data_IF_558884325475
#
_entry.id   IF_558884325475
#
_cell.length_a   1.000
_cell.length_b   1.000
_cell.length_c   1.000
_cell.angle_alpha   90.00
_cell.angle_beta   90.00
_cell.angle_gamma   90.00
#
_symmetry.space_group_name_H-M   'P 1'
#
loop_
_entity.id
_entity.type
_entity.pdbx_description
1 polymer ?
#
# COMPACT_ATOMS: atom_id res chain seq x y z
N UNK A 1 -19.37 -16.24 -8.38
CA UNK A 1 -19.11 -16.10 -9.76
C UNK A 1 -20.12 -15.28 -10.35
N UNK A 2 -20.44 -14.47 -10.20
CA UNK A 2 -21.75 -13.79 -10.41
C UNK A 2 -22.27 -14.43 -11.85
N UNK A 3 -23.19 -15.20 -12.30
CA UNK A 3 -23.54 -15.83 -13.26
C UNK A 3 -24.19 -14.46 -14.26
N UNK A 4 -24.98 -13.64 -13.54
CA UNK A 4 -25.42 -12.31 -14.08
C UNK A 4 -24.03 -11.68 -14.99
N UNK A 5 -22.69 -11.25 -14.40
CA UNK A 5 -21.64 -10.94 -15.34
C UNK A 5 -21.13 -11.61 -16.66
N UNK A 6 -21.49 -12.97 -16.50
CA UNK A 6 -21.43 -13.49 -17.73
C UNK A 6 -22.66 -13.52 -18.56
N UNK A 7 -23.75 -13.48 -18.40
CA UNK A 7 -25.12 -13.04 -19.08
C UNK A 7 -24.67 -11.90 -19.59
N UNK A 8 -24.38 -10.56 -18.97
CA UNK A 8 -24.35 -9.28 -19.65
C UNK A 8 -23.07 -9.02 -20.55
N UNK A 9 -21.82 -9.86 -20.28
CA UNK A 9 -20.96 -9.18 -21.73
C UNK A 9 -21.49 -10.54 -22.81
N UNK A 10 -21.94 -12.05 -22.38
CA UNK A 10 -22.43 -12.42 -23.95
C UNK A 10 -23.40 -11.28 -24.43
N UNK A 11 -24.28 -10.70 -24.06
CA UNK A 11 -24.92 -9.93 -24.64
C UNK A 11 -24.49 -8.56 -25.50
N UNK A 12 -23.24 -8.33 -25.01
CA UNK A 12 -22.81 -7.49 -25.78
C UNK A 12 -22.21 -7.56 -27.19
N UNK A 13 -22.16 -9.24 -27.51
CA UNK A 13 -21.40 -8.97 -28.75
C UNK A 13 -22.70 -8.89 -29.93
N UNK A 14 -22.14 -8.24 -31.12
CA UNK A 14 -23.39 -8.35 -31.96
C UNK A 14 -23.06 -9.48 -32.30
N UNK A 15 -24.62 -10.00 -33.30
CA UNK A 15 -25.49 -11.24 -33.50
C UNK A 15 -24.56 -11.87 -34.67
N UNK A 16 -23.82 -11.23 -35.20
CA UNK A 16 -23.07 -11.23 -36.23
C UNK A 16 -21.35 -11.12 -36.54
N UNK A 17 -20.93 -11.02 -35.12
CA UNK A 17 -19.56 -11.74 -35.16
C UNK A 17 -18.79 -13.05 -34.97
N UNK A 18 -19.68 -13.73 -34.53
CA UNK A 18 -18.93 -15.42 -34.51
C UNK A 18 -19.20 -16.34 -35.53
N UNK A 19 -18.42 -16.38 -36.29
CA UNK A 19 -18.78 -17.36 -37.43
C UNK A 19 -18.40 -18.82 -37.61
N UNK A 20 -17.57 -18.98 -36.66
CA UNK A 20 -17.40 -20.61 -36.27
C UNK A 20 -17.38 -20.39 -34.12
N UNK A 21 -17.70 -21.94 -34.09
CA UNK A 21 -17.17 -22.29 -32.87
C UNK A 21 -15.64 -22.31 -32.03
N UNK A 22 -14.78 -21.88 -32.91
CA UNK A 22 -13.49 -22.03 -32.58
C UNK A 22 -13.06 -20.42 -32.16
N UNK A 23 -13.50 -19.56 -32.91
CA UNK A 23 -13.58 -17.76 -32.82
C UNK A 23 -13.96 -17.77 -31.56
N UNK A 24 -15.15 -17.82 -30.84
CA UNK A 24 -16.12 -18.02 -30.28
C UNK A 24 -15.05 -19.03 -28.85
N UNK A 25 -14.74 -20.02 -29.05
CA UNK A 25 -14.10 -20.59 -28.23
C UNK A 25 -12.54 -19.38 -27.51
N UNK A 26 -11.90 -19.46 -28.89
CA UNK A 26 -10.64 -18.47 -28.60
C UNK A 26 -11.09 -17.02 -27.68
N UNK A 27 -12.10 -16.45 -27.80
CA UNK A 27 -12.40 -14.97 -27.55
C UNK A 27 -12.32 -15.12 -26.26
N UNK A 28 -13.29 -16.36 -25.65
CA UNK A 28 -13.95 -16.81 -23.94
C UNK A 28 -12.86 -17.48 -23.27
N UNK A 29 -11.77 -18.07 -24.30
CA UNK A 29 -10.78 -18.27 -23.17
C UNK A 29 -9.49 -17.04 -22.92
N UNK A 30 -9.60 -15.71 -24.32
CA UNK A 30 -8.90 -15.34 -24.18
C UNK A 30 -9.80 -14.20 -22.70
N UNK A 31 -10.86 -13.40 -22.81
CA UNK A 31 -11.48 -13.07 -22.20
C UNK A 31 -11.19 -13.79 -20.67
N UNK A 32 -11.37 -14.98 -20.34
CA UNK A 32 -11.24 -15.44 -19.05
C UNK A 32 -9.75 -15.50 -18.76
N UNK A 33 -8.96 -15.69 -19.61
CA UNK A 33 -7.69 -15.77 -19.26
C UNK A 33 -7.08 -14.30 -18.73
N UNK A 34 -7.75 -13.35 -19.19
CA UNK A 34 -7.17 -11.59 -18.96
C UNK A 34 -8.42 -11.46 -17.52
N UNK A 35 -9.32 -12.14 -17.41
CA UNK A 35 -9.92 -11.57 -16.41
C UNK A 35 -9.17 -12.49 -14.80
N UNK A 36 -8.49 -13.61 -15.32
CA UNK A 36 -7.91 -14.54 -14.17
C UNK A 36 -6.72 -13.52 -13.84
N UNK A 37 -5.38 -13.18 -14.99
CA UNK A 37 -4.43 -12.40 -14.55
C UNK A 37 -5.01 -10.89 -14.23
N UNK A 38 -5.69 -10.27 -13.88
CA UNK A 38 -6.41 -9.27 -13.35
C UNK A 38 -6.36 -10.10 -12.12
N UNK A 39 -7.98 -10.87 -12.23
CA UNK A 39 -7.59 -11.10 -10.52
C UNK A 39 -6.86 -11.46 -9.53
N UNK A 40 -5.34 -12.61 -10.36
CA UNK A 40 -4.31 -12.45 -9.38
C UNK A 40 -3.55 -11.48 -9.24
N UNK A 41 -3.51 -10.37 -9.96
CA UNK A 41 -2.89 -9.58 -9.80
C UNK A 41 -3.13 -8.37 -8.82
N UNK A 42 -4.99 -8.37 -8.67
CA UNK A 42 -5.55 -7.44 -8.03
C UNK A 42 -5.42 -7.86 -6.27
N UNK A 43 -5.48 -9.63 -6.05
CA UNK A 43 -5.16 -10.51 -4.68
C UNK A 43 -3.65 -10.07 -4.55
N UNK A 44 -2.47 -9.70 -5.09
CA UNK A 44 -1.33 -9.29 -5.24
C UNK A 44 -1.36 -8.05 -4.31
N UNK A 45 -2.13 -7.24 -4.87
CA UNK A 45 -2.21 -6.19 -4.26
C UNK A 45 -2.75 -6.08 -2.74
N UNK A 46 -3.57 -7.21 -2.02
CA UNK A 46 -4.27 -6.88 -0.97
C UNK A 46 -3.45 -7.46 -0.56
N UNK A 47 -2.83 -8.42 -0.92
CA UNK A 47 -1.37 -8.85 -0.37
C UNK A 47 -0.23 -8.19 0.29
N UNK A 48 -0.42 -6.69 -0.14
CA UNK A 48 0.67 -6.16 0.50
C UNK A 48 0.74 -5.31 1.77
N UNK A 49 0.86 -6.21 3.08
CA UNK A 49 0.64 -5.34 4.27
C UNK A 49 1.81 -4.64 5.08
N UNK A 50 1.35 -3.60 5.47
CA UNK A 50 2.61 -2.82 6.56
C UNK A 50 2.45 -3.81 7.57
N UNK A 51 3.97 -4.50 7.76
CA UNK A 51 4.51 -4.94 9.36
C UNK A 51 4.36 -3.74 10.35
N UNK A 52 4.25 -4.37 11.50
CA UNK A 52 4.11 -3.51 12.47
C UNK A 52 5.85 -2.72 12.85
N UNK A 53 6.62 -3.30 12.53
CA UNK A 53 8.01 -2.41 12.69
C UNK A 53 8.08 -1.56 11.61
N UNK A 54 7.52 -1.40 10.33
CA UNK A 54 7.47 -1.27 8.63
C UNK A 54 7.48 0.06 8.85
N UNK A 55 8.33 1.22 8.23
CA UNK A 55 8.08 2.70 8.14
C UNK A 55 6.97 2.44 6.88
N UNK A 56 5.81 3.48 7.15
CA UNK A 56 4.98 4.17 6.17
C UNK A 56 5.75 4.04 5.08
N UNK A 57 6.56 5.22 4.73
CA UNK A 57 7.63 4.90 3.68
C UNK A 57 7.59 3.76 2.98
N UNK A 58 8.20 3.03 3.46
CA UNK A 58 8.77 1.62 2.90
C UNK A 58 7.57 0.24 2.58
N UNK A 59 6.63 0.64 3.41
CA UNK A 59 5.14 0.09 3.12
C UNK A 59 4.62 0.99 1.53
N UNK A 60 4.36 2.10 1.16
CA UNK A 60 4.01 2.74 0.31
C UNK A 60 5.29 2.55 -0.22
N UNK A 61 6.33 2.14 -0.73
CA UNK A 61 7.14 1.86 -2.03
C UNK A 61 6.72 0.29 -2.25
N UNK A 62 6.55 -0.58 -1.39
CA UNK A 62 5.98 -1.83 -1.80
C UNK A 62 4.55 -1.81 -2.34
N UNK A 63 3.57 -0.55 -2.02
CA UNK A 63 2.51 -1.02 -2.78
C UNK A 63 2.33 -0.38 -3.63
N UNK A 64 3.53 0.16 -4.03
CA UNK A 64 3.52 1.27 -5.02
C UNK A 64 4.45 0.78 -6.26
N UNK A 65 5.05 -0.53 -6.05
CA UNK A 65 6.18 -1.01 -6.75
C UNK A 65 5.01 -2.26 -7.49
N UNK A 66 3.87 -2.69 -6.27
CA UNK A 66 2.90 -4.05 -6.65
C UNK A 66 1.69 -2.95 -7.30
N UNK A 67 1.30 -1.87 -7.28
CA UNK A 67 0.44 -1.35 -8.10
C UNK A 67 1.02 -0.93 -9.72
N UNK A 68 2.20 -0.88 -9.63
CA UNK A 68 2.95 -0.74 -11.02
C UNK A 68 2.41 -1.82 -11.93
N UNK A 69 2.20 -3.17 -11.39
CA UNK A 69 2.25 -4.03 -12.35
C UNK A 69 0.20 -4.18 -12.17
N UNK A 70 -0.36 -3.68 -12.02
CA UNK A 70 -1.92 -3.55 -11.96
C UNK A 70 -2.25 -2.58 -13.30
N UNK A 71 -2.72 -3.32 -14.08
CA UNK A 71 -2.85 -2.30 -15.76
C UNK A 71 -4.04 -1.29 -15.80
N UNK A 72 -4.94 -1.78 -14.55
CA UNK A 72 -6.40 -0.83 -14.18
C UNK A 72 -6.46 -1.00 -13.45
N UNK A 73 -6.57 0.04 -11.95
CA UNK A 73 -6.83 0.33 -10.68
C UNK A 73 -7.76 1.45 -10.46
N UNK A 74 -8.89 1.59 -9.76
CA UNK A 74 -9.78 2.51 -9.85
C UNK A 74 -9.02 3.40 -8.53
N UNK A 75 -9.50 4.94 -8.39
CA UNK A 75 -9.14 5.32 -7.15
C UNK A 75 -9.56 5.04 -5.53
N UNK A 76 -10.90 4.44 -5.97
CA UNK A 76 -11.62 3.73 -4.77
C UNK A 76 -10.76 2.35 -4.08
N UNK A 77 -10.35 1.75 -5.38
CA UNK A 77 -10.00 0.50 -5.05
C UNK A 77 -8.36 0.74 -4.48
N UNK A 78 -7.26 1.71 -4.95
CA UNK A 78 -6.38 1.98 -4.27
C UNK A 78 -6.40 2.35 -2.83
N UNK A 79 -7.57 3.42 -2.58
CA UNK A 79 -7.90 3.82 -1.33
C UNK A 79 -8.70 3.02 -0.39
N UNK A 80 -9.30 1.98 -0.61
CA UNK A 80 -9.46 0.52 0.32
C UNK A 80 -8.53 -0.57 0.26
N UNK A 81 -7.86 -0.28 -0.36
CA UNK A 81 -6.43 -1.23 -0.39
C UNK A 81 -5.25 -0.88 0.80
N UNK A 82 -4.83 0.35 0.27
CA UNK A 82 -4.36 0.95 1.10
C UNK A 82 -4.87 0.69 2.56
N UNK A 83 -5.89 1.63 2.83
CA UNK A 83 -6.76 1.19 4.25
C UNK A 83 -7.03 -0.04 4.81
N UNK A 84 -7.22 -0.79 4.22
CA UNK A 84 -7.01 -2.52 4.55
C UNK A 84 -5.62 -2.93 4.78
N UNK A 85 -4.30 -2.58 4.07
CA UNK A 85 -2.92 -3.05 4.09
C UNK A 85 -1.83 -2.49 5.11
N UNK A 86 -2.66 -1.31 5.86
CA UNK A 86 -1.91 -0.49 7.08
C UNK A 86 -2.05 -1.55 8.33
N UNK A 87 -0.64 -1.11 8.66
CA UNK A 87 -0.84 -1.97 10.46
C UNK A 87 -1.71 -0.81 11.67
N UNK A 88 -1.98 -1.40 12.32
CA UNK A 88 -3.27 -0.99 13.44
C UNK A 88 -2.34 0.31 14.02
N UNK A 89 -1.55 1.15 13.63
CA UNK A 89 -0.45 2.19 14.28
C UNK A 89 -1.11 3.33 14.12
N UNK A 90 -0.10 4.40 14.48
CA UNK A 90 -0.97 5.94 14.37
C UNK A 90 -1.81 6.35 12.87
N UNK A 91 -0.77 6.11 11.52
CA UNK A 91 -1.65 6.35 10.48
C UNK A 91 -2.96 5.73 10.69
N UNK A 92 -3.14 4.71 10.83
CA UNK A 92 -4.50 3.38 10.46
C UNK A 92 -5.30 4.43 11.42
N UNK A 93 -4.95 5.27 12.69
CA UNK A 93 -6.09 5.57 14.31
C UNK A 93 -6.68 6.99 12.94
N UNK A 94 -5.59 7.38 12.36
CA UNK A 94 -5.32 9.04 11.80
C UNK A 94 -7.07 8.94 11.07
N UNK A 95 -6.26 7.77 9.51
CA UNK A 95 -7.50 7.41 8.92
C UNK A 95 -8.64 6.75 9.15
N UNK A 96 -8.67 6.01 10.60
CA UNK A 96 -10.10 6.34 10.86
C UNK A 96 -11.27 7.38 11.25
N UNK A 97 -9.68 8.38 12.65
CA UNK A 97 -10.52 9.52 12.38
C UNK A 97 -11.25 10.44 11.52
N UNK A 98 -10.40 10.00 10.60
CA UNK A 98 -11.01 11.18 8.97
C UNK A 98 -11.11 10.09 8.02
N UNK A 99 -12.17 9.41 7.65
CA UNK A 99 -11.84 8.48 6.54
C UNK A 99 -11.53 9.28 5.37
N UNK A 100 -11.14 9.09 4.06
CA UNK A 100 -11.04 9.67 3.05
C UNK A 100 -11.45 8.90 1.91
N UNK A 101 -11.16 9.47 0.72
CA UNK A 101 -12.06 9.23 -0.37
C UNK A 101 -11.37 9.33 -1.72
N UNK A 102 -10.41 10.33 -1.67
CA UNK A 102 -9.59 10.79 -2.35
C UNK A 102 -7.97 10.57 -1.87
N UNK A 103 -7.85 9.42 -3.22
CA UNK A 103 -5.96 9.17 -2.94
C UNK A 103 -5.14 10.32 -2.98
N UNK A 104 -5.50 11.34 -3.66
CA UNK A 104 -4.59 12.63 -3.17
C UNK A 104 -4.66 12.92 -2.18
N UNK A 105 -5.83 13.12 -1.48
CA UNK A 105 -5.92 13.21 0.29
C UNK A 105 -5.61 11.95 1.20
N UNK A 106 -5.37 11.00 0.72
CA UNK A 106 -4.35 9.90 1.04
C UNK A 106 -2.95 9.99 1.54
N UNK A 107 -2.58 10.46 -0.06
CA UNK A 107 -1.24 10.84 -0.03
C UNK A 107 -0.63 12.02 0.87
N UNK A 108 -1.40 12.69 0.64
CA UNK A 108 -0.91 14.49 1.46
C UNK A 108 -1.09 13.85 3.16
N UNK A 109 -1.77 12.95 3.52
CA UNK A 109 -1.44 12.39 4.81
C UNK A 109 -0.67 11.60 5.12
N UNK A 110 -0.58 10.42 4.22
CA UNK A 110 1.00 9.42 4.37
C UNK A 110 2.00 10.83 4.36
N UNK A 111 2.67 11.50 3.82
CA UNK A 111 3.35 12.55 3.89
C UNK A 111 3.87 13.13 5.15
N UNK A 112 2.39 13.80 5.63
CA UNK A 112 2.43 14.35 6.85
C UNK A 112 3.03 13.52 8.25
N UNK A 113 2.24 12.08 7.66
CA UNK A 113 2.93 11.03 8.86
C UNK A 113 4.18 10.59 8.66
N UNK A 114 4.86 10.18 7.46
CA UNK A 114 6.39 10.20 7.22
C UNK A 114 6.87 11.37 7.67
N UNK A 115 6.29 12.78 7.54
CA UNK A 115 7.37 13.69 8.73
C UNK A 115 7.52 13.62 9.81
N UNK A 116 6.52 13.18 10.41
CA UNK A 116 6.33 13.33 12.03
C UNK A 116 7.15 12.34 12.43
N UNK A 117 7.16 10.67 11.68
CA UNK A 117 7.99 9.65 11.86
C UNK A 117 9.20 10.25 12.02
N UNK A 118 10.00 10.95 10.93
CA UNK A 118 11.03 11.10 10.89
C UNK A 118 11.80 12.04 11.70
N UNK A 119 10.86 12.97 12.25
CA UNK A 119 11.18 14.30 13.05
C UNK A 119 11.00 13.10 14.75
N UNK A 120 10.21 12.51 14.87
CA UNK A 120 10.45 11.74 16.00
C UNK A 120 11.30 10.54 15.95
N UNK A 121 12.03 10.30 14.95
CA UNK A 121 13.30 9.27 15.07
C UNK A 121 14.63 10.19 14.84
N UNK A 122 14.22 11.39 14.56
CA UNK A 122 15.58 12.41 14.63
C UNK A 122 15.47 13.15 16.36
N UNK A 123 14.78 12.91 16.38
CA UNK A 123 14.88 13.45 18.12
C UNK A 123 15.21 12.27 19.39
N UNK A 124 14.47 11.45 18.10
CA UNK A 124 15.45 9.70 19.30
C UNK A 124 16.94 10.06 19.47
N UNK A 125 17.46 10.01 18.28
CA UNK A 125 18.79 9.95 18.33
C UNK A 125 19.75 10.96 19.34
N UNK A 126 19.24 12.41 19.13
CA UNK A 126 19.90 13.52 19.60
C UNK A 126 19.36 13.17 21.19
N UNK A 127 18.30 12.20 21.48
CA UNK A 127 18.50 12.05 23.13
C UNK A 127 19.25 10.94 23.56
N UNK A 128 19.67 9.82 22.99
CA UNK A 128 20.47 9.10 22.56
C UNK A 128 22.10 8.92 23.17
N UNK A 129 22.27 10.63 21.60
CA UNK A 129 24.27 11.05 22.08
C UNK A 129 24.04 11.85 23.26
N UNK A 130 23.12 12.40 23.77
CA UNK A 130 23.15 13.42 25.36
C UNK A 130 23.48 12.31 26.17
N UNK A 131 22.95 11.07 26.51
CA UNK A 131 23.35 10.06 27.33
C UNK A 131 24.61 9.21 27.28
N UNK A 132 25.17 8.86 26.40
CA UNK A 132 26.60 8.92 25.92
C UNK A 132 27.88 9.61 26.63
N UNK A 133 27.32 10.99 26.25
CA UNK A 133 28.31 11.91 26.45
C UNK A 133 28.62 12.46 27.72
N UNK A 134 27.81 11.84 29.21
CA UNK A 134 28.27 12.00 30.57
C UNK A 134 29.01 11.18 30.99
N UNK A 135 29.50 10.59 30.55
CA UNK A 135 31.14 9.65 30.93
C UNK A 135 32.53 10.20 30.73
N UNK A 136 32.46 10.90 30.88
CA UNK A 136 34.08 11.28 30.95
C UNK A 136 34.40 12.79 31.25
N UNK A 137 35.50 12.49 32.15
CA UNK A 137 35.67 14.73 33.38
C UNK A 137 35.88 14.34 33.97
N UNK A 138 36.98 13.85 34.32
CA UNK A 138 37.65 13.62 35.82
C UNK A 138 38.18 15.54 35.82
N UNK A 139 38.14 16.01 37.24
CA UNK A 139 39.67 16.20 37.86
C UNK A 139 40.38 15.37 38.55
N UNK A 140 41.62 15.38 38.20
CA UNK A 140 42.70 15.01 39.77
C UNK A 140 42.68 16.15 40.50
N UNK A 141 42.52 16.01 41.90
CA UNK A 141 42.82 16.56 42.76
C UNK A 141 44.15 15.47 43.52
N UNK A 142 45.19 16.27 43.36
CA UNK A 142 46.32 16.54 44.04
C UNK A 142 46.35 16.96 45.94
N UNK A 143 46.55 16.84 46.63
CA UNK A 143 46.81 17.66 47.80
C UNK A 143 47.22 16.37 48.96
N UNK A 144 48.16 16.50 49.59
CA UNK A 144 48.87 16.32 51.01
C UNK A 144 48.72 14.85 51.76
N UNK A 145 49.67 14.55 52.20
CA UNK A 145 50.83 14.68 52.99
C UNK A 145 51.45 13.76 53.44
#
# INVERSE_FOLDING_TARGET
MDDQAAQQWFNQFPVEVIENFQEFRSLVFHQFSSNRKLRKIELSLFAVQQKEKEPLKEYLQKFNDAALKVPFTTQEVEVSTISQGIFDGDFFKFLAKKPVSKFDALLTRAEKSINMEDAQAAKKKRRGEKKEGNKGGDPLQETSN
#
